data_IF_343731814979
#
_entry.id   IF_343731814979
#
_cell.length_a   1.000
_cell.length_b   1.000
_cell.length_c   1.000
_cell.angle_alpha   90.00
_cell.angle_beta   90.00
_cell.angle_gamma   90.00
#
_symmetry.space_group_name_H-M   'P 1'
#
loop_
_entity.id
_entity.type
_entity.pdbx_description
1 polymer ?
#
# COMPACT_ATOMS: atom_id res chain seq x y z
N UNK A 1 -0.22 36.34 21.92
CA UNK A 1 0.11 34.69 21.99
C UNK A 1 1.57 34.36 21.74
N UNK A 2 1.46 33.50 22.63
CA UNK A 2 3.43 33.40 23.03
C UNK A 2 3.71 32.49 21.95
N UNK A 3 5.13 32.81 21.52
CA UNK A 3 5.66 32.32 20.29
C UNK A 3 6.54 30.88 21.15
N UNK A 4 5.64 29.71 20.35
CA UNK A 4 6.19 28.38 20.35
C UNK A 4 7.35 28.23 20.21
N UNK A 5 8.62 27.85 21.11
CA UNK A 5 9.95 27.78 20.59
C UNK A 5 9.70 26.27 19.72
N UNK A 6 10.41 27.13 18.36
CA UNK A 6 10.71 26.45 16.92
C UNK A 6 12.13 25.71 17.03
N UNK A 7 12.18 24.83 18.45
CA UNK A 7 13.35 23.87 18.18
C UNK A 7 12.84 22.69 19.48
N UNK A 8 11.93 22.53 19.30
CA UNK A 8 11.43 21.98 20.34
C UNK A 8 10.90 20.55 19.87
N UNK A 9 10.78 18.98 20.48
CA UNK A 9 10.65 17.81 20.68
C UNK A 9 8.79 18.50 19.83
N UNK A 10 8.63 17.28 18.97
CA UNK A 10 7.05 16.79 19.36
C UNK A 10 6.19 16.53 19.93
N UNK A 11 5.72 17.16 20.81
CA UNK A 11 4.97 17.15 22.38
C UNK A 11 3.34 17.04 22.36
N UNK A 12 2.55 16.59 23.20
CA UNK A 12 1.30 17.05 23.81
C UNK A 12 0.46 16.91 22.35
N UNK A 13 -0.56 18.22 22.00
CA UNK A 13 -1.34 17.86 21.19
C UNK A 13 -0.82 17.80 19.45
N UNK A 14 0.22 17.98 19.35
CA UNK A 14 0.72 17.79 17.86
C UNK A 14 1.50 16.48 17.81
N UNK A 15 2.40 15.90 18.57
CA UNK A 15 2.32 14.68 18.24
C UNK A 15 0.87 13.65 18.34
N UNK A 16 0.33 13.87 18.99
CA UNK A 16 -1.24 12.84 19.11
C UNK A 16 -2.12 13.60 17.53
N UNK A 17 -1.83 14.23 16.73
CA UNK A 17 -2.02 14.57 15.34
C UNK A 17 -1.84 14.03 14.63
N UNK A 18 -0.13 13.46 14.34
CA UNK A 18 0.75 13.32 14.05
C UNK A 18 0.78 11.64 14.01
N UNK A 19 0.29 11.41 14.98
CA UNK A 19 -0.37 10.04 15.70
C UNK A 19 -1.45 9.47 15.19
N UNK A 20 -2.96 10.38 15.05
CA UNK A 20 -3.98 10.32 14.86
C UNK A 20 -3.46 10.28 13.01
N UNK A 21 -3.08 10.73 12.44
CA UNK A 21 -2.78 11.11 10.61
C UNK A 21 -2.07 9.47 10.52
N UNK A 22 -1.07 9.30 11.27
CA UNK A 22 -0.40 8.07 10.68
C UNK A 22 -1.36 7.12 10.80
N UNK A 23 -1.98 6.53 11.97
CA UNK A 23 -3.15 5.71 12.20
C UNK A 23 -4.05 5.38 11.32
N UNK A 24 -4.60 6.52 10.84
CA UNK A 24 -6.03 6.19 10.15
C UNK A 24 -6.37 6.94 9.06
N UNK A 25 -5.03 7.58 8.14
CA UNK A 25 -4.73 7.89 7.08
C UNK A 25 -3.96 7.75 6.32
N UNK A 26 -3.06 6.56 6.45
CA UNK A 26 -2.37 5.91 6.02
C UNK A 26 -2.60 4.05 5.61
N UNK A 27 -2.90 3.65 4.55
CA UNK A 27 -3.21 2.51 4.26
C UNK A 27 -2.37 1.40 5.04
N UNK A 28 -2.73 0.55 5.44
CA UNK A 28 -1.77 -0.79 5.83
C UNK A 28 -0.61 -1.05 5.25
N UNK A 29 -1.20 -1.19 3.89
CA UNK A 29 -0.06 -1.53 2.84
C UNK A 29 0.19 -0.84 2.08
N UNK A 30 1.54 -0.16 1.74
CA UNK A 30 2.59 0.64 0.11
C UNK A 30 3.07 -0.21 -0.21
N UNK A 31 3.12 0.51 -1.24
CA UNK A 31 4.00 -0.50 -2.55
C UNK A 31 4.94 0.60 -2.90
N UNK A 32 5.85 0.32 -3.35
CA UNK A 32 7.57 1.12 -4.03
C UNK A 32 8.16 0.43 -4.94
N UNK A 33 8.54 1.27 -6.11
CA UNK A 33 9.68 0.54 -7.03
C UNK A 33 10.92 1.35 -7.13
N UNK A 34 12.00 0.68 -6.94
CA UNK A 34 13.61 0.85 -6.76
C UNK A 34 14.50 0.42 -7.36
N UNK A 35 15.76 0.81 -7.83
CA UNK A 35 16.98 0.12 -8.07
C UNK A 35 17.85 0.40 -7.28
N UNK A 36 19.32 -0.65 -7.14
CA UNK A 36 20.73 0.04 -6.84
C UNK A 36 20.98 1.51 -6.46
N UNK A 37 20.87 2.13 -7.66
CA UNK A 37 20.65 3.81 -7.69
C UNK A 37 19.50 4.31 -7.05
N UNK A 38 18.74 3.70 -6.84
CA UNK A 38 17.55 4.72 -5.80
C UNK A 38 18.12 4.94 -4.36
N UNK A 39 17.40 6.24 -4.20
CA UNK A 39 18.08 7.23 -2.95
C UNK A 39 19.84 7.15 -2.79
N UNK A 40 20.71 7.37 -4.44
CA UNK A 40 21.61 7.57 -4.36
C UNK A 40 22.77 6.49 -4.56
N UNK A 41 22.46 5.70 -4.65
CA UNK A 41 23.32 4.22 -4.64
C UNK A 41 23.24 3.61 -3.25
N UNK A 42 24.31 2.54 -3.64
CA UNK A 42 24.35 1.43 -2.92
C UNK A 42 25.06 2.09 -1.48
N UNK A 43 26.05 2.96 -2.01
CA UNK A 43 26.53 3.91 -1.20
C UNK A 43 26.20 4.53 0.00
N UNK A 44 24.58 5.64 -0.41
CA UNK A 44 24.36 6.00 0.47
C UNK A 44 23.24 5.65 0.66
N UNK A 45 22.85 4.55 0.22
CA UNK A 45 22.01 3.78 1.06
C UNK A 45 21.52 2.33 0.96
N UNK A 46 20.32 2.00 1.67
CA UNK A 46 20.54 0.58 1.18
C UNK A 46 19.19 0.19 0.73
N UNK A 47 18.77 -0.57 -0.54
CA UNK A 47 17.66 -0.96 -0.91
C UNK A 47 18.19 -2.54 -1.38
N UNK A 48 17.53 -3.61 -1.01
CA UNK A 48 17.57 -4.92 -1.11
C UNK A 48 15.81 -5.25 -0.92
N UNK A 49 16.46 -6.92 -1.25
CA UNK A 49 14.87 -7.64 -1.06
C UNK A 49 14.30 -8.10 -0.10
N UNK A 50 15.02 -7.63 1.27
CA UNK A 50 15.23 -7.86 3.03
C UNK A 50 14.82 -6.36 3.50
N UNK A 51 15.39 -5.72 3.03
CA UNK A 51 16.05 -3.90 3.79
C UNK A 51 15.94 -2.87 3.09
N UNK A 52 15.15 -1.71 3.45
CA UNK A 52 15.43 -0.45 3.12
C UNK A 52 16.45 0.29 4.16
N UNK A 53 17.33 1.09 4.04
CA UNK A 53 17.38 1.80 4.92
C UNK A 53 18.04 3.19 3.79
N UNK A 54 17.23 4.43 4.79
CA UNK A 54 17.39 5.65 4.03
C UNK A 54 19.04 6.42 4.61
N UNK A 55 19.71 7.33 3.87
CA UNK A 55 21.05 7.52 3.65
C UNK A 55 21.11 8.26 5.38
N UNK A 56 20.45 8.97 6.37
CA UNK A 56 20.98 8.96 7.08
C UNK A 56 21.21 7.45 8.63
N UNK A 57 20.34 6.45 8.30
CA UNK A 57 20.55 5.57 9.57
C UNK A 57 21.80 5.10 8.81
N UNK A 58 22.03 5.15 7.09
CA UNK A 58 23.59 4.34 6.92
C UNK A 58 24.41 5.04 7.61
N UNK A 59 24.31 6.26 7.60
CA UNK A 59 25.52 7.16 8.06
C UNK A 59 25.50 7.30 9.62
N UNK A 60 24.47 6.48 10.39
CA UNK A 60 24.52 6.67 11.79
C UNK A 60 24.01 8.15 12.43
N UNK A 61 23.46 9.65 11.64
CA UNK A 61 22.73 10.18 11.63
C UNK A 61 21.39 10.14 11.88
N UNK A 62 20.46 8.95 11.67
CA UNK A 62 18.89 8.96 11.94
C UNK A 62 18.64 9.53 13.49
N UNK A 63 17.23 9.42 13.40
CA UNK A 63 16.62 10.39 14.90
C UNK A 63 15.55 9.56 14.65
N UNK A 64 14.52 9.54 15.71
CA UNK A 64 13.24 9.39 16.41
C UNK A 64 12.64 10.50 16.12
N UNK A 65 11.57 10.08 14.92
CA UNK A 65 10.73 10.93 14.46
C UNK A 65 9.81 11.92 15.33
N UNK A 66 9.71 11.49 16.52
CA UNK A 66 9.04 12.53 17.96
C UNK A 66 10.21 13.22 18.67
N UNK A 67 10.97 12.86 18.63
CA UNK A 67 12.43 13.34 18.88
C UNK A 67 12.83 14.85 18.53
N UNK A 68 12.81 14.61 17.23
CA UNK A 68 12.94 16.05 16.16
C UNK A 68 11.75 17.25 16.01
N UNK A 69 12.56 18.27 15.99
CA UNK A 69 11.53 19.28 15.50
C UNK A 69 10.71 19.49 13.80
N UNK A 70 9.40 20.03 14.44
CA UNK A 70 8.87 20.04 13.23
C UNK A 70 8.94 20.91 12.03
N UNK A 71 9.89 21.81 12.03
CA UNK A 71 10.62 22.96 11.03
C UNK A 71 11.45 21.77 10.34
N UNK A 72 12.61 20.98 11.08
CA UNK A 72 13.62 20.20 10.92
C UNK A 72 13.02 18.74 9.78
N UNK A 73 11.93 18.47 10.60
CA UNK A 73 10.63 17.22 10.14
C UNK A 73 10.62 17.88 8.00
N UNK A 74 9.79 19.13 8.53
CA UNK A 74 9.36 19.64 6.76
C UNK A 74 10.34 20.22 6.08
N UNK A 75 10.66 20.62 6.41
CA UNK A 75 12.21 20.74 5.51
C UNK A 75 13.28 19.49 5.17
N UNK A 76 13.37 18.45 5.85
CA UNK A 76 13.66 17.78 5.37
C UNK A 76 12.50 16.77 4.35
N UNK A 77 11.57 16.55 4.62
CA UNK A 77 10.73 16.30 3.69
C UNK A 77 10.22 16.78 2.58
N UNK A 78 10.08 17.84 2.80
CA UNK A 78 10.13 18.92 1.37
C UNK A 78 11.36 18.80 0.16
N UNK A 79 12.66 18.51 0.96
CA UNK A 79 13.87 18.18 -0.17
C UNK A 79 14.18 17.20 -0.24
N UNK A 80 13.42 16.08 0.34
CA UNK A 80 13.60 14.97 -0.13
C UNK A 80 12.85 14.81 -1.49
N UNK A 81 11.35 15.41 -1.58
CA UNK A 81 10.52 15.16 -2.33
C UNK A 81 10.51 15.91 -3.56
N UNK A 82 11.56 17.24 -3.43
CA UNK A 82 12.02 18.16 -4.38
C UNK A 82 13.30 17.15 -5.16
N UNK A 83 13.37 16.46 -4.71
CA UNK A 83 14.84 15.19 -5.05
C UNK A 83 16.03 16.11 -5.10
N UNK A 84 16.09 17.02 -3.52
CA UNK A 84 16.92 17.95 -3.54
C UNK A 84 18.00 17.21 -2.40
N UNK A 85 19.31 17.30 -2.53
CA UNK A 85 19.94 16.90 -1.54
C UNK A 85 20.65 17.32 -0.13
N UNK A 86 18.95 17.38 0.82
CA UNK A 86 19.47 17.92 1.94
C UNK A 86 20.65 16.96 2.99
N UNK A 87 20.74 17.14 3.95
CA UNK A 87 22.09 15.98 4.64
C UNK A 87 21.10 15.35 4.94
N UNK A 88 21.10 13.83 4.10
CA UNK A 88 20.75 12.74 4.71
C UNK A 88 19.46 12.76 4.68
N UNK A 89 18.24 11.94 3.83
CA UNK A 89 16.92 12.02 4.35
C UNK A 89 17.12 11.13 5.05
N UNK A 90 15.72 10.87 6.53
CA UNK A 90 15.75 9.76 7.10
C UNK A 90 14.21 9.17 6.87
N UNK A 91 13.84 9.63 5.31
CA UNK A 91 12.67 8.98 4.59
C UNK A 91 13.13 8.12 3.57
N UNK A 92 12.14 7.50 3.11
CA UNK A 92 11.97 6.78 1.55
C UNK A 92 10.64 6.93 1.33
N UNK A 93 10.58 6.30 0.08
CA UNK A 93 9.21 7.06 -1.27
C UNK A 93 8.59 5.92 -1.08
N UNK A 94 6.74 6.08 -0.81
CA UNK A 94 6.25 4.62 -1.34
C UNK A 94 4.99 5.34 -1.60
N UNK A 95 3.84 4.16 -2.35
CA UNK A 95 3.13 4.86 -2.57
C UNK A 95 1.51 4.05 -2.18
N UNK A 96 0.92 4.29 -2.27
CA UNK A 96 -0.41 3.10 -2.26
C UNK A 96 -1.08 3.02 -3.46
N UNK A 97 -0.71 3.11 -4.51
CA UNK A 97 -1.24 2.73 -5.85
C UNK A 97 0.06 1.64 -6.46
N UNK A 98 -0.13 -0.05 -6.25
CA UNK A 98 0.19 -0.61 -7.13
C UNK A 98 0.43 -0.51 -8.74
N UNK A 99 -0.07 0.03 -9.18
CA UNK A 99 -0.15 0.41 -10.90
C UNK A 99 0.72 1.49 -11.16
N UNK A 100 0.98 2.35 -10.02
CA UNK A 100 2.15 3.62 -10.03
C UNK A 100 3.35 2.69 -9.59
N UNK A 101 3.53 2.03 -9.15
CA UNK A 101 4.68 1.26 -8.75
C UNK A 101 4.93 0.41 -10.19
N UNK A 102 3.79 -0.45 -10.54
CA UNK A 102 4.21 -1.13 -11.87
C UNK A 102 4.76 -0.31 -13.03
N UNK A 103 3.94 0.63 -13.32
CA UNK A 103 4.50 1.74 -14.44
C UNK A 103 5.91 2.53 -14.45
N UNK A 104 5.95 2.54 -12.79
CA UNK A 104 7.28 3.36 -12.83
C UNK A 104 8.72 2.39 -12.77
N UNK A 105 7.85 1.27 -12.63
CA UNK A 105 9.26 -0.34 -12.56
C UNK A 105 9.10 -0.31 -14.05
N UNK A 106 8.31 -0.59 -14.98
CA UNK A 106 8.36 -0.73 -16.48
C UNK A 106 9.39 0.55 -17.00
N UNK A 107 9.10 1.61 -16.74
CA UNK A 107 10.02 2.90 -17.02
C UNK A 107 11.25 2.56 -16.57
N UNK A 108 11.47 2.38 -15.55
CA UNK A 108 12.95 2.13 -14.91
C UNK A 108 13.99 0.69 -15.92
N UNK A 109 12.88 -0.10 -16.03
CA UNK A 109 13.65 -1.47 -16.80
C UNK A 109 13.75 -0.63 -18.08
N UNK A 110 12.94 0.23 -19.08
CA UNK A 110 13.42 0.36 -20.09
C UNK A 110 14.64 1.30 -20.77
N UNK A 111 14.89 2.07 -19.22
CA UNK A 111 15.89 2.79 -19.09
C UNK A 111 16.99 2.00 -18.82
N UNK A 112 17.03 0.78 -19.23
CA UNK A 112 18.20 -0.36 -19.28
C UNK A 112 18.34 -0.42 -18.02
N UNK A 113 17.53 -0.19 -16.68
CA UNK A 113 18.02 -0.28 -15.17
C UNK A 113 18.20 -1.83 -15.01
N UNK A 114 18.43 -2.96 -14.82
CA UNK A 114 18.40 -4.45 -14.66
C UNK A 114 18.04 -4.77 -13.52
N UNK A 115 18.03 -4.15 -12.29
CA UNK A 115 18.09 -4.12 -11.40
C UNK A 115 17.00 -3.99 -10.55
N UNK A 116 15.58 -3.65 -11.46
CA UNK A 116 14.53 -3.46 -11.10
C UNK A 116 13.76 -3.83 -9.89
N UNK A 117 13.03 -3.36 -8.72
CA UNK A 117 12.15 -4.26 -7.81
C UNK A 117 10.89 -3.43 -7.69
N UNK A 118 9.88 -4.09 -7.31
CA UNK A 118 8.63 -3.88 -6.94
C UNK A 118 8.78 -4.88 -5.78
N UNK A 119 8.59 -3.48 -4.19
CA UNK A 119 8.85 -3.83 -2.89
C UNK A 119 7.32 -3.57 -2.02
N UNK A 120 6.88 -4.25 -1.18
CA UNK A 120 5.37 -3.71 -0.76
C UNK A 120 5.87 -3.95 0.96
N UNK A 121 5.27 -3.18 1.96
CA UNK A 121 5.14 -3.33 2.99
C UNK A 121 3.74 -3.56 3.47
N UNK A 122 3.62 -3.80 5.15
CA UNK A 122 2.68 -3.83 5.87
C UNK A 122 3.13 -3.04 7.32
N UNK A 123 2.68 -1.87 7.05
CA UNK A 123 3.21 -0.76 8.18
C UNK A 123 2.63 -1.19 9.92
N UNK A 124 2.00 -2.82 9.89
CA UNK A 124 2.07 -2.91 11.08
C UNK A 124 2.87 -4.15 11.28
N UNK A 125 3.43 -4.77 10.16
CA UNK A 125 4.35 -5.50 10.89
C UNK A 125 5.85 -5.40 10.43
N UNK A 126 6.54 -4.54 10.56
CA UNK A 126 7.94 -4.22 10.48
C UNK A 126 8.23 -3.75 11.48
N UNK A 127 10.04 -4.05 11.69
CA UNK A 127 10.32 -4.35 12.70
C UNK A 127 11.24 -3.15 12.87
N UNK A 128 11.19 -2.48 14.85
CA UNK A 128 11.70 -1.50 14.87
C UNK A 128 10.77 -0.19 15.20
N UNK A 129 10.97 1.01 14.96
CA UNK A 129 10.20 2.07 14.97
C UNK A 129 10.36 2.77 13.40
N UNK A 130 9.45 2.62 12.32
CA UNK A 130 8.99 2.42 11.07
C UNK A 130 7.48 3.10 11.37
N UNK A 131 7.54 4.45 10.84
CA UNK A 131 6.74 5.50 10.53
C UNK A 131 6.14 6.26 9.42
N UNK A 132 4.72 5.93 8.78
CA UNK A 132 4.65 6.61 7.86
C UNK A 132 3.23 7.53 7.42
N UNK A 133 3.44 8.46 7.00
CA UNK A 133 2.78 9.53 6.33
C UNK A 133 2.60 9.49 4.85
N UNK A 134 1.33 9.80 4.84
CA UNK A 134 1.13 11.37 3.41
C UNK A 134 2.34 11.87 3.52
N UNK A 135 2.56 12.19 2.22
CA UNK A 135 3.52 13.71 1.94
C UNK A 135 2.80 14.74 2.34
N UNK A 136 1.31 15.49 1.93
CA UNK A 136 0.36 16.63 2.70
C UNK A 136 0.44 16.62 4.04
N UNK A 137 0.51 15.42 4.89
CA UNK A 137 0.27 15.46 6.23
C UNK A 137 1.79 16.22 6.81
N UNK A 138 2.71 15.63 6.23
CA UNK A 138 4.18 16.44 6.38
C UNK A 138 4.76 17.58 6.03
N UNK A 139 4.46 18.19 5.02
CA UNK A 139 4.72 19.20 4.15
C UNK A 139 3.94 20.18 4.08
N UNK A 140 2.48 19.76 5.07
CA UNK A 140 1.64 21.02 4.43
C UNK A 140 1.28 21.12 2.84
N UNK A 141 1.75 20.49 1.95
CA UNK A 141 1.70 20.67 0.72
C UNK A 141 0.47 19.99 -0.20
N UNK A 142 0.31 20.29 -1.52
CA UNK A 142 -0.58 19.49 -2.34
C UNK A 142 -0.20 18.16 -3.03
N UNK A 143 1.58 17.66 -2.83
CA UNK A 143 1.57 16.90 -3.40
C UNK A 143 1.24 15.44 -2.92
N UNK A 144 0.32 14.48 -3.87
CA UNK A 144 -0.68 13.81 -3.11
C UNK A 144 -0.05 12.48 -3.05
N UNK A 145 0.58 12.21 -4.06
CA UNK A 145 0.84 10.71 -4.58
C UNK A 145 1.60 9.68 -4.02
N UNK A 146 2.48 10.41 -2.51
CA UNK A 146 3.64 10.03 -2.24
C UNK A 146 3.51 9.65 -0.54
N UNK A 147 3.62 8.87 -0.28
CA UNK A 147 3.79 8.27 1.48
C UNK A 147 5.12 8.45 1.56
N UNK A 148 5.91 8.83 2.84
CA UNK A 148 7.29 9.58 3.18
C UNK A 148 6.93 8.38 4.66
N UNK A 149 7.64 7.21 4.71
CA UNK A 149 7.88 6.18 5.44
C UNK A 149 9.55 6.45 6.23
N UNK A 150 9.68 6.97 7.49
CA UNK A 150 10.70 7.08 7.84
C UNK A 150 10.98 5.88 8.84
N UNK A 151 12.79 5.98 9.02
CA UNK A 151 13.15 4.44 9.57
C UNK A 151 13.87 3.58 8.88
N UNK A 152 14.54 2.38 9.54
CA UNK A 152 14.84 1.88 8.94
C UNK A 152 13.80 0.27 8.37
N UNK A 153 13.40 0.06 7.27
CA UNK A 153 12.31 -0.81 6.76
C UNK A 153 13.09 -2.06 6.84
N UNK A 154 12.65 -3.16 7.38
CA UNK A 154 12.63 -4.63 7.27
C UNK A 154 11.90 -5.61 8.47
N UNK A 155 12.04 -6.68 8.32
CA UNK A 155 11.04 -7.56 9.04
C UNK A 155 10.06 -8.27 7.96
N UNK A 156 9.21 -8.84 8.85
CA UNK A 156 8.08 -9.88 7.80
C UNK A 156 7.50 -9.12 7.32
N UNK A 157 6.81 -7.73 7.64
CA UNK A 157 6.01 -6.75 6.53
C UNK A 157 6.68 -6.09 5.55
N UNK A 158 7.69 -6.47 5.24
CA UNK A 158 8.68 -6.24 3.70
C UNK A 158 8.95 -7.35 3.30
N UNK A 159 9.02 -7.33 1.68
CA UNK A 159 9.00 -7.58 0.52
C UNK A 159 9.10 -7.36 -0.17
N UNK A 160 10.31 -7.41 -1.36
CA UNK A 160 10.16 -6.82 -2.65
C UNK A 160 10.48 -7.95 -3.64
N UNK A 161 10.50 -7.94 -4.86
CA UNK A 161 10.32 -8.72 -5.87
C UNK A 161 11.20 -8.05 -7.32
N UNK A 162 11.99 -8.30 -7.74
CA UNK A 162 12.72 -8.39 -9.02
C UNK A 162 11.35 -8.19 -10.04
N UNK A 163 11.80 -7.40 -10.92
CA UNK A 163 10.36 -6.90 -11.63
C UNK A 163 10.42 -7.54 -12.95
N UNK A 164 11.35 -8.45 -13.15
CA UNK A 164 11.66 -9.39 -14.51
C UNK A 164 11.30 -10.34 -14.30
N UNK A 165 11.15 -11.10 -12.90
CA UNK A 165 10.00 -12.04 -11.96
C UNK A 165 8.85 -12.20 -12.56
N UNK A 166 7.97 -10.70 -11.69
CA UNK A 166 7.07 -10.24 -12.23
C UNK A 166 6.31 -10.27 -13.58
N UNK A 167 6.92 -10.00 -14.56
CA UNK A 167 7.18 -9.87 -16.08
C UNK A 167 6.78 -11.30 -16.29
N UNK A 168 7.52 -12.29 -15.99
CA UNK A 168 7.69 -13.77 -15.88
C UNK A 168 6.32 -13.94 -15.25
N UNK A 169 5.48 -13.61 -14.25
CA UNK A 169 4.60 -13.98 -13.92
C UNK A 169 3.44 -14.14 -14.40
N UNK A 170 3.51 -12.90 -15.82
CA UNK A 170 2.50 -12.55 -16.29
C UNK A 170 1.56 -11.34 -16.09
N UNK A 171 2.66 -10.34 -15.38
CA UNK A 171 2.33 -8.44 -14.97
C UNK A 171 1.36 -7.97 -16.85
N UNK A 172 1.90 -8.37 -17.86
CA UNK A 172 1.47 -7.97 -19.28
C UNK A 172 -0.11 -8.75 -19.35
N UNK A 173 -0.05 -9.37 -18.73
CA UNK A 173 -1.77 -9.88 -18.87
C UNK A 173 -2.69 -9.32 -17.75
N UNK A 174 -2.16 -8.74 -17.12
CA UNK A 174 -2.84 -7.97 -16.02
C UNK A 174 -3.27 -6.52 -16.52
N UNK A 175 -2.08 -5.99 -17.00
CA UNK A 175 -2.19 -4.46 -17.48
C UNK A 175 -1.21 -4.04 -18.63
N UNK A 176 -2.05 -4.89 -19.83
CA UNK A 176 -1.55 -5.07 -21.38
C UNK A 176 -0.81 -3.66 -21.34
N UNK A 177 -1.35 -2.86 -20.67
CA UNK A 177 -0.86 -1.16 -21.29
C UNK A 177 0.54 -1.02 -21.16
N UNK A 178 1.15 -1.80 -20.65
CA UNK A 178 2.79 -1.46 -20.07
C UNK A 178 3.50 -2.08 -21.20
N UNK A 179 2.96 -2.53 -22.70
CA UNK A 179 3.59 -2.69 -23.55
C UNK A 179 3.79 -1.71 -24.48
N UNK A 180 3.07 -0.42 -24.30
CA UNK A 180 3.38 1.04 -25.02
C UNK A 180 4.45 1.63 -24.44
N UNK A 181 5.28 2.21 -25.02
CA UNK A 181 6.36 2.76 -24.55
C UNK A 181 5.33 4.28 -24.22
N UNK A 182 5.90 4.77 -22.77
CA UNK A 182 4.96 5.95 -22.18
C UNK A 182 6.28 7.07 -21.86
N UNK A 183 5.77 8.41 -21.44
CA UNK A 183 6.76 9.41 -21.06
C UNK A 183 6.45 9.11 -19.91
N UNK A 184 7.61 9.04 -18.87
CA UNK A 184 7.45 9.24 -16.92
C UNK A 184 6.36 10.47 -17.11
N UNK A 185 6.54 11.79 -17.38
CA UNK A 185 5.57 13.01 -17.20
C UNK A 185 4.53 12.65 -17.64
N UNK A 186 4.12 11.42 -18.53
CA UNK A 186 2.37 11.50 -18.69
C UNK A 186 1.85 10.75 -17.98
N UNK A 187 0.98 11.41 -16.89
CA UNK A 187 0.31 10.58 -16.23
C UNK A 187 -0.92 9.87 -17.05
N UNK A 188 -1.60 9.98 -18.32
CA UNK A 188 -2.25 9.76 -19.08
C UNK A 188 -2.56 7.97 -18.81
N UNK A 189 -1.22 7.05 -19.00
CA UNK A 189 -1.57 5.73 -18.47
C UNK A 189 -2.47 5.01 -17.35
N UNK A 190 -2.51 5.91 -16.66
CA UNK A 190 -2.98 6.19 -15.34
C UNK A 190 -4.67 5.87 -15.35
N UNK A 191 -4.01 7.11 -15.64
CA UNK A 191 -5.85 7.58 -15.63
C UNK A 191 -6.79 7.00 -16.99
N UNK A 192 -6.08 7.05 -18.06
CA UNK A 192 -7.49 6.57 -18.78
C UNK A 192 -7.70 4.96 -19.00
N UNK A 193 -6.35 3.90 -18.39
CA UNK A 193 -7.36 3.16 -18.39
C UNK A 193 -8.33 2.81 -17.27
N UNK A 194 -8.62 3.69 -16.38
CA UNK A 194 -10.00 3.84 -15.64
C UNK A 194 -11.13 4.57 -16.61
N UNK A 195 -11.51 4.93 -17.49
CA UNK A 195 -12.19 5.79 -18.75
C UNK A 195 -12.83 4.00 -19.14
N UNK A 196 -12.05 3.07 -19.28
CA UNK A 196 -12.83 2.08 -20.01
C UNK A 196 -14.04 1.84 -18.78
N UNK A 197 -14.91 0.81 -20.07
CA UNK A 197 -15.89 0.13 -19.08
C UNK A 197 -15.16 -0.84 -18.07
N UNK A 198 -15.95 -1.10 -16.93
CA UNK A 198 -16.04 -2.46 -15.68
C UNK A 198 -15.97 -3.81 -16.75
N UNK A 199 -14.79 -4.49 -16.20
CA UNK A 199 -14.59 -5.59 -16.82
C UNK A 199 -14.17 -6.77 -15.42
N UNK A 200 -15.31 -8.23 -15.51
CA UNK A 200 -14.98 -8.82 -14.88
C UNK A 200 -13.93 -9.52 -15.11
N UNK A 201 -13.33 -10.01 -13.92
CA UNK A 201 -12.03 -11.10 -13.88
C UNK A 201 -12.23 -12.30 -14.74
N UNK A 202 -11.36 -12.32 -15.68
CA UNK A 202 -11.38 -13.42 -16.44
C UNK A 202 -10.63 -14.21 -15.82
N UNK A 203 -10.62 -16.13 -15.92
CA UNK A 203 -9.89 -17.09 -15.31
C UNK A 203 -8.09 -16.86 -15.64
N UNK A 204 -7.86 -16.66 -16.74
CA UNK A 204 -6.66 -16.27 -17.38
C UNK A 204 -5.86 -14.87 -16.61
N UNK A 205 -6.64 -13.89 -16.36
CA UNK A 205 -6.48 -12.80 -15.50
C UNK A 205 -6.10 -13.10 -14.30
N UNK A 206 -6.81 -14.04 -13.58
CA UNK A 206 -6.98 -14.67 -12.24
C UNK A 206 -5.78 -15.79 -11.91
N UNK A 207 -5.35 -16.51 -13.07
CA UNK A 207 -3.80 -17.10 -13.32
C UNK A 207 -2.96 -16.46 -12.92
N UNK A 208 -2.86 -15.06 -13.62
CA UNK A 208 -2.02 -14.21 -13.70
C UNK A 208 -1.71 -13.75 -12.44
N UNK A 209 -2.95 -13.05 -11.81
CA UNK A 209 -2.42 -12.63 -10.44
C UNK A 209 -2.53 -13.43 -8.83
N UNK A 210 -2.52 -14.62 -9.20
CA UNK A 210 -2.36 -15.48 -8.86
C UNK A 210 -0.58 -15.72 -8.78
N UNK A 211 -0.06 -16.00 -9.82
CA UNK A 211 1.29 -15.91 -9.86
C UNK A 211 1.75 -14.95 -9.71
N UNK A 212 1.21 -13.53 -9.96
CA UNK A 212 2.65 -12.23 -9.52
C UNK A 212 2.69 -11.88 -7.92
N UNK A 213 1.22 -12.24 -7.21
CA UNK A 213 1.04 -12.08 -6.21
C UNK A 213 1.45 -13.23 -5.23
N UNK A 214 1.97 -14.27 -5.43
CA UNK A 214 2.36 -15.53 -4.95
C UNK A 214 3.62 -15.39 -4.70
N UNK A 215 4.97 -14.41 -5.90
CA UNK A 215 5.99 -14.21 -5.55
C UNK A 215 6.21 -12.99 -3.72
N UNK A 216 5.25 -12.27 -3.83
CA UNK A 216 5.43 -12.07 -2.41
C UNK A 216 4.87 -12.36 -0.65
N UNK A 217 5.07 -13.77 -1.02
CA UNK A 217 4.78 -14.87 -0.35
C UNK A 217 4.02 -14.36 0.75
N UNK A 218 4.03 -14.21 1.88
CA UNK A 218 3.09 -13.60 3.14
C UNK A 218 2.38 -12.53 3.12
N UNK A 219 2.86 -11.67 2.12
CA UNK A 219 1.79 -10.54 1.68
C UNK A 219 1.08 -10.53 0.06
N UNK A 220 1.15 -11.69 -0.19
CA UNK A 220 0.44 -11.91 -1.89
C UNK A 220 -1.08 -11.98 -1.36
N UNK A 221 -1.40 -11.92 -0.55
CA UNK A 221 -2.87 -11.64 -0.01
C UNK A 221 -3.63 -9.82 -0.75
N UNK A 222 -2.29 -8.90 0.01
CA UNK A 222 -2.76 -7.48 -0.36
C UNK A 222 -2.31 -7.09 -1.88
N UNK A 223 -1.39 -8.01 -2.40
CA UNK A 223 -0.74 -7.90 -3.73
C UNK A 223 -2.06 -8.32 -4.53
N UNK A 224 -2.68 -9.20 -4.57
CA UNK A 224 -3.77 -9.73 -5.48
C UNK A 224 -4.72 -9.22 -5.36
N UNK A 225 -5.06 -8.31 -4.31
CA UNK A 225 -6.05 -7.38 -4.38
C UNK A 225 -6.21 -6.43 -4.78
N UNK A 226 -4.54 -5.87 -4.93
CA UNK A 226 -4.39 -4.57 -6.03
C UNK A 226 -4.44 -5.04 -6.92
N UNK A 227 -3.71 -5.79 -7.35
CA UNK A 227 -3.69 -6.49 -9.07
C UNK A 227 -5.35 -6.52 -9.55
N UNK A 228 -6.19 -7.10 -8.80
CA UNK A 228 -7.29 -7.34 -9.44
C UNK A 228 -8.17 -5.90 -9.51
N UNK A 229 -7.38 -4.79 -8.94
CA UNK A 229 -8.41 -3.82 -8.86
C UNK A 229 -7.42 -2.79 -10.05
N UNK A 230 -6.09 -2.86 -10.50
CA UNK A 230 -5.73 -1.98 -11.69
C UNK A 230 -6.92 -1.79 -12.79
N UNK A 231 -7.89 -1.84 -12.38
CA UNK A 231 -8.68 -1.97 -13.72
C UNK A 231 -10.24 -1.29 -13.54
N UNK A 232 -10.81 -1.16 -13.56
CA UNK A 232 -12.49 -0.56 -13.20
C UNK A 232 -13.05 -2.25 -13.34
N UNK A 233 -13.78 -2.36 -12.01
CA UNK A 233 -14.42 -3.32 -11.46
C UNK A 233 -15.78 -3.47 -11.85
N UNK A 234 -16.25 -4.23 -11.99
CA UNK A 234 -17.85 -3.87 -11.63
C UNK A 234 -18.59 -3.88 -10.15
N UNK A 235 -19.69 -3.53 -9.62
CA UNK A 235 -19.89 -3.23 -8.27
C UNK A 235 -19.28 -1.81 -7.65
N UNK A 236 -17.98 -1.62 -8.21
CA UNK A 236 -17.48 0.09 -7.90
C UNK A 236 -19.08 1.21 -7.97
N UNK A 237 -19.65 0.96 -6.56
CA UNK A 237 -20.54 2.44 -6.87
C UNK A 237 -19.53 3.88 -6.39
N UNK A 238 -19.70 4.84 -7.09
CA UNK A 238 -19.13 6.46 -6.58
C UNK A 238 -20.38 6.69 -6.20
N UNK A 239 -20.36 6.94 -5.08
CA UNK A 239 -21.36 8.25 -4.30
C UNK A 239 -21.16 9.58 -4.18
N UNK A 240 -21.39 10.29 -5.07
CA UNK A 240 -20.87 11.94 -4.91
C UNK A 240 -21.37 12.16 -3.23
N UNK A 241 -20.47 12.58 -2.59
CA UNK A 241 -20.85 13.37 -0.97
C UNK A 241 -20.37 14.20 -1.34
N UNK A 242 -21.37 15.41 -0.09
CA UNK A 242 -20.93 16.74 0.09
C UNK A 242 -19.45 16.93 0.06
N UNK A 243 -18.40 16.09 0.85
CA UNK A 243 -16.80 16.13 1.54
C UNK A 243 -16.28 15.37 0.39
N UNK A 244 -16.46 14.87 -0.68
CA UNK A 244 -15.69 14.20 -1.29
C UNK A 244 -16.57 13.16 -1.95
N UNK A 245 -15.56 12.02 -2.82
CA UNK A 245 -16.61 10.57 -3.53
C UNK A 245 -15.66 9.74 -2.51
N UNK A 246 -16.81 9.02 -2.08
CA UNK A 246 -16.99 7.55 -1.49
C UNK A 246 -17.44 6.99 -2.72
N UNK A 247 -15.70 5.51 -2.63
CA UNK A 247 -16.33 4.30 -3.44
C UNK A 247 -16.63 3.17 -1.78
N UNK A 248 -17.55 2.72 -2.64
CA UNK A 248 -17.55 1.22 -2.02
C UNK A 248 -17.65 0.12 -3.42
N UNK A 249 -17.54 -1.34 -3.04
CA UNK A 249 -17.44 -1.79 -3.76
C UNK A 249 -18.75 -2.97 -3.25
N UNK A 250 -19.45 -3.11 -4.13
CA UNK A 250 -21.01 -3.48 -3.38
C UNK A 250 -20.79 -5.42 -4.51
N UNK A 251 -20.36 -6.30 -3.80
CA UNK A 251 -20.13 -7.46 -5.47
C UNK A 251 -21.29 -8.46 -4.69
N UNK A 252 -21.94 -9.16 -5.43
CA UNK A 252 -23.08 -10.07 -4.95
C UNK A 252 -22.55 -11.18 -4.20
N UNK A 253 -22.98 -12.09 -3.47
CA UNK A 253 -22.34 -13.21 -2.82
C UNK A 253 -22.06 -14.17 -3.86
N UNK A 254 -22.20 -14.44 -5.15
CA UNK A 254 -21.68 -15.18 -6.27
C UNK A 254 -20.49 -14.54 -6.83
N UNK A 255 -20.28 -13.18 -7.32
CA UNK A 255 -19.17 -12.41 -7.62
C UNK A 255 -17.82 -12.98 -6.04
N UNK A 256 -18.24 -12.36 -5.29
CA UNK A 256 -17.53 -12.24 -4.02
C UNK A 256 -16.98 -13.94 -3.83
N UNK A 257 -18.04 -15.17 -4.14
CA UNK A 257 -17.41 -16.24 -3.92
C UNK A 257 -16.27 -16.79 -4.92
N UNK A 258 -16.50 -16.23 -6.35
CA UNK A 258 -15.82 -16.30 -7.69
C UNK A 258 -14.47 -15.66 -7.04
N UNK A 259 -14.49 -14.48 -6.89
CA UNK A 259 -12.97 -13.44 -6.27
C UNK A 259 -12.49 -14.53 -4.83
N UNK A 260 -13.46 -15.13 -4.14
CA UNK A 260 -12.08 -15.68 -3.06
C UNK A 260 -11.77 -17.18 -3.16
N UNK A 261 -12.46 -18.05 -4.39
CA UNK A 261 -12.11 -18.94 -5.04
C UNK A 261 -11.23 -19.10 -5.91
N UNK A 262 -10.83 -18.11 -6.47
CA UNK A 262 -9.89 -17.84 -7.82
C UNK A 262 -8.78 -16.85 -6.92
N UNK A 263 -8.92 -16.49 -5.29
CA UNK A 263 -7.84 -16.30 -4.90
C UNK A 263 -7.12 -17.56 -3.52
N UNK A 264 -7.65 -18.45 -4.04
CA UNK A 264 -7.67 -19.78 -3.22
C UNK A 264 -7.91 -20.04 -1.94
N UNK A 265 -8.71 -18.90 -1.46
CA UNK A 265 -9.52 -18.90 -0.12
C UNK A 265 -8.25 -18.07 1.01
N UNK A 266 -7.95 -17.04 0.76
CA UNK A 266 -6.87 -16.10 1.47
C UNK A 266 -7.20 -15.87 2.89
N UNK A 267 -5.75 -16.10 3.65
CA UNK A 267 -6.21 -15.86 5.09
C UNK A 267 -5.90 -13.94 5.04
N UNK A 268 -7.11 -13.45 5.30
CA UNK A 268 -7.70 -12.20 5.48
C UNK A 268 -7.41 -11.67 7.10
N UNK A 269 -6.57 -10.89 7.25
CA UNK A 269 -6.14 -10.59 8.63
C UNK A 269 -7.45 -9.84 9.24
N UNK A 270 -7.88 -10.68 10.79
CA UNK A 270 -9.20 -10.43 11.08
C UNK A 270 -9.36 -8.95 11.86
N UNK A 271 -8.37 -8.25 12.10
CA UNK A 271 -8.08 -7.34 12.90
C UNK A 271 -8.96 -5.98 11.33
N UNK A 272 -8.64 -6.35 10.16
CA UNK A 272 -8.71 -5.43 8.62
C UNK A 272 -10.05 -5.08 8.76
N UNK A 273 -10.97 -5.75 9.18
CA UNK A 273 -12.22 -5.24 9.26
C UNK A 273 -12.75 -4.23 9.84
N UNK A 274 -12.00 -4.24 11.04
CA UNK A 274 -11.84 -2.78 12.20
C UNK A 274 -11.15 -1.57 11.41
N UNK A 275 -10.06 -1.84 10.81
CA UNK A 275 -9.15 -0.60 10.56
C UNK A 275 -10.23 0.62 10.25
N UNK A 276 -9.55 1.26 10.11
CA UNK A 276 -10.25 2.92 10.08
C UNK A 276 -9.89 4.01 8.77
N UNK A 277 -8.82 3.38 8.58
CA UNK A 277 -8.15 3.47 6.86
C UNK A 277 -9.46 3.00 5.75
N UNK A 278 -9.94 1.65 5.99
CA UNK A 278 -10.83 1.55 4.97
C UNK A 278 -12.29 2.37 4.86
N UNK A 279 -12.08 3.22 6.46
CA UNK A 279 -13.93 3.65 6.06
C UNK A 279 -13.39 5.08 4.88
N UNK A 280 -14.41 5.34 3.89
CA UNK A 280 -14.42 6.54 3.14
C UNK A 280 -14.25 7.63 3.52
N UNK A 281 -13.51 8.07 2.65
CA UNK A 281 -12.68 9.65 3.00
C UNK A 281 -10.99 9.67 4.05
N UNK A 282 -10.77 8.52 4.49
CA UNK A 282 -10.00 8.43 5.51
C UNK A 282 -8.23 8.54 4.57
N UNK A 283 -8.80 7.56 4.09
CA UNK A 283 -7.25 7.79 2.46
C UNK A 283 -7.69 8.78 1.74
N UNK A 284 -6.40 9.57 1.22
CA UNK A 284 -6.78 10.47 0.38
C UNK A 284 -6.06 9.81 -0.84
N UNK A 285 -7.29 9.29 -1.46
CA UNK A 285 -7.07 9.41 -2.81
C UNK A 285 -7.04 9.76 -4.16
N UNK A 286 -7.26 10.99 -3.96
CA UNK A 286 -7.46 11.91 -5.19
C UNK A 286 -7.49 11.34 -6.60
N UNK A 287 -7.10 11.57 -7.34
CA UNK A 287 -6.82 10.65 -9.02
C UNK A 287 -6.16 9.60 -8.69
N UNK A 288 -6.31 8.99 -8.12
CA UNK A 288 -5.74 6.94 -8.03
C UNK A 288 -6.81 6.34 -7.93
N UNK A 289 -7.76 5.83 -8.71
CA UNK A 289 -8.93 5.26 -9.27
C UNK A 289 -8.44 3.82 -8.56
N UNK A 290 -7.27 3.04 -8.50
CA UNK A 290 -6.51 2.22 -8.08
C UNK A 290 -6.89 1.80 -6.86
N UNK A 291 -6.50 2.93 -6.29
CA UNK A 291 -6.49 2.93 -4.67
C UNK A 291 -7.14 2.87 -4.08
N UNK A 292 -8.29 3.82 -4.37
CA UNK A 292 -9.47 4.14 -3.97
C UNK A 292 -10.65 2.51 -4.11
N UNK A 293 -10.10 2.03 -5.15
CA UNK A 293 -10.96 0.74 -5.85
C UNK A 293 -9.99 -0.62 -4.63
N UNK A 294 -9.00 -0.75 -5.00
CA UNK A 294 -8.66 -1.85 -3.54
C UNK A 294 -8.51 -1.76 -2.77
N UNK A 295 -9.19 -0.29 -1.59
CA UNK A 295 -9.09 -0.16 -0.32
C UNK A 295 -10.63 -0.64 0.18
N UNK A 296 -11.40 -0.39 -1.34
CA UNK A 296 -12.81 -0.48 -1.13
C UNK A 296 -12.91 -2.26 -1.26
N UNK A 297 -12.32 -3.09 -2.13
CA UNK A 297 -12.01 -3.86 -2.12
C UNK A 297 -11.61 -4.96 -0.99
N UNK A 298 -10.86 -4.96 -0.76
CA UNK A 298 -9.97 -5.06 0.88
C UNK A 298 -11.13 -4.91 1.69
N UNK A 299 -11.74 -3.54 2.01
CA UNK A 299 -13.06 -3.35 2.94
C UNK A 299 -14.39 -4.01 2.62
N UNK A 300 -14.34 -4.79 1.84
CA UNK A 300 -15.63 -5.43 1.02
C UNK A 300 -15.27 -7.18 1.31
N UNK A 301 -14.04 -7.64 1.27
CA UNK A 301 -13.23 -9.20 1.54
C UNK A 301 -13.49 -9.15 2.89
N UNK A 302 -12.59 -8.11 3.95
CA UNK A 302 -12.92 -7.82 5.17
C UNK A 302 -14.02 -8.13 5.77
N UNK A 303 -15.35 -7.80 5.20
CA UNK A 303 -16.25 -7.70 5.85
C UNK A 303 -17.27 -8.81 5.72
N UNK A 304 -16.70 -9.47 4.11
CA UNK A 304 -17.43 -11.22 3.90
C UNK A 304 -16.81 -12.47 4.86
N UNK A 305 -15.69 -11.74 5.00
CA UNK A 305 -14.52 -12.99 6.25
C UNK A 305 -15.64 -12.86 7.67
N UNK A 306 -15.84 -11.74 8.11
CA UNK A 306 -16.42 -11.35 9.52
C UNK A 306 -17.99 -12.19 9.26
N UNK A 307 -18.95 -11.86 8.10
CA UNK A 307 -20.10 -12.48 8.17
C UNK A 307 -20.27 -14.02 7.89
N UNK A 308 -18.98 -14.82 7.18
CA UNK A 308 -19.21 -15.82 6.99
C UNK A 308 -18.47 -16.63 8.84
N UNK A 309 -18.21 -15.94 9.44
CA UNK A 309 -17.53 -16.11 10.51
C UNK A 309 -18.57 -16.28 11.61
N UNK A 310 -19.52 -15.05 11.89
CA UNK A 310 -21.05 -15.13 12.79
C UNK A 310 -21.79 -15.72 12.28
N UNK A 311 -22.01 -16.60 10.83
CA UNK A 311 -23.41 -17.39 10.36
C UNK A 311 -22.81 -18.90 10.50
N UNK A 312 -21.46 -19.48 11.13
CA UNK A 312 -21.67 -20.66 11.42
C UNK A 312 -22.39 -20.80 13.02
N UNK A 313 -22.92 -21.99 12.51
CA UNK A 313 -24.20 -22.42 13.62
C UNK A 313 -23.12 -22.72 15.02
N UNK A 314 -23.40 -22.22 16.07
CA UNK A 314 -23.18 -22.83 17.46
C UNK A 314 -22.87 -24.03 17.83
N UNK A 315 -21.81 -24.83 17.46
CA UNK A 315 -22.04 -26.49 17.58
C UNK A 315 -22.85 -26.67 18.74
N UNK A 316 -23.74 -27.48 18.72
CA UNK A 316 -24.49 -28.10 20.06
C UNK A 316 -23.13 -29.18 20.08
N UNK A 317 -23.21 -28.57 21.40
CA UNK A 317 -22.84 -29.63 22.57
C UNK A 317 -24.09 -30.55 22.51
N UNK A 318 -23.86 -31.77 21.61
CA UNK A 318 -24.96 -32.96 21.91
C UNK A 318 -23.63 -33.57 22.94
N UNK A 319 -24.50 -34.10 24.31
CA UNK A 319 -23.83 -34.85 25.20
C UNK A 319 -23.57 -35.86 24.85
N UNK A 320 -22.66 -36.91 25.40
CA UNK A 320 -22.16 -38.46 24.88
C UNK A 320 -21.98 -38.75 26.10
N UNK A 321 -22.58 -38.79 27.57
CA UNK A 321 -22.45 -39.73 28.64
C UNK A 321 -23.61 -40.84 28.41
N UNK A 322 -23.12 -41.76 28.21
CA UNK A 322 -23.73 -43.10 28.40
C UNK A 322 -24.84 -43.63 29.08
N UNK A 323 -25.46 -44.11 28.60
CA UNK A 323 -26.52 -45.53 28.80
C UNK A 323 -25.59 -46.18 28.74
N UNK A 324 -25.27 -46.76 30.46
CA UNK A 324 -25.16 -48.22 30.64
C UNK A 324 -26.40 -49.65 30.67
N UNK A 325 -26.11 -50.63 29.92
CA UNK A 325 -26.76 -51.52 30.33
C UNK A 325 -26.96 -52.67 31.63
N UNK A 326 -27.65 -52.84 32.26
CA UNK A 326 -28.01 -53.93 32.68
C UNK A 326 -26.42 -54.84 33.47
#
# INVERSE_FOLDING_TARGET
>A
MPLSNRNAPLTGRRKRHFEDLRKHHVPRYLFRTWSSTSGGGSKISINSETEIVPPAFVKGAGHKFYEMDEDYIERMARNHYSGLHEPLTEFSSWTASLHFAFIYAEWMYGEARRDVHVAIIDTKQLDGEVLAWHCPHIMKTTGNHEFLVHGRISGKGYRAVKYKDILAAGLKRIVPELTKPFIWSDSTPRTNIFLDPAKTVTDHEMESVQAVSALFGDLSFPVAVACLTLRPRPGLKRKRRYLGFSASIELTSNEMNVIMRGLSYPEIPDDLACERWLFPGMVDTRQFQDVRQWIAMLGALAKYKKRKFFQRPSGKHDSLLSQQPA
#
